data_IF_259075244995
#
_entry.id   IF_259075244995
#
_cell.length_a   1.000
_cell.length_b   1.000
_cell.length_c   1.000
_cell.angle_alpha   90.00
_cell.angle_beta   90.00
_cell.angle_gamma   90.00
#
_symmetry.space_group_name_H-M   'P 1'
#
loop_
_entity.id
_entity.type
_entity.pdbx_description
1 polymer ?
#
# COMPACT_ATOMS: atom_id res chain seq x y z
N UNK A 1 -65.75 62.65 -14.46
CA UNK A 1 -66.24 61.03 -14.29
C UNK A 1 -65.38 59.67 -15.15
N UNK A 2 -64.48 59.58 -13.79
CA UNK A 2 -63.26 58.73 -14.32
C UNK A 2 -63.72 57.28 -14.37
N UNK A 3 -63.42 56.70 -15.03
CA UNK A 3 -63.97 54.93 -15.15
C UNK A 3 -62.28 54.48 -15.03
N UNK A 4 -62.55 53.52 -13.50
CA UNK A 4 -61.78 52.29 -13.34
C UNK A 4 -61.88 51.16 -14.05
N UNK A 5 -60.38 50.92 -14.98
CA UNK A 5 -60.50 49.63 -15.33
C UNK A 5 -59.85 48.78 -14.14
N UNK A 6 -60.48 47.40 -13.85
CA UNK A 6 -59.84 46.62 -13.44
C UNK A 6 -59.22 45.61 -13.91
N UNK A 7 -57.86 45.84 -14.11
CA UNK A 7 -56.79 44.84 -14.73
C UNK A 7 -56.78 43.47 -14.05
N UNK A 8 -57.83 42.22 -14.74
CA UNK A 8 -57.52 41.46 -13.75
C UNK A 8 -56.25 40.38 -14.20
N UNK A 9 -55.17 39.93 -13.15
CA UNK A 9 -53.96 39.48 -13.32
C UNK A 9 -54.04 38.21 -13.10
N UNK A 10 -54.16 37.21 -13.92
CA UNK A 10 -54.26 35.62 -14.10
C UNK A 10 -52.89 35.00 -13.62
N UNK A 11 -52.55 34.73 -12.61
CA UNK A 11 -51.49 34.13 -12.34
C UNK A 11 -51.14 32.64 -12.85
N UNK A 12 -50.68 32.61 -14.42
CA UNK A 12 -50.46 31.11 -14.22
C UNK A 12 -49.40 29.97 -13.45
N UNK A 13 -49.78 29.42 -12.83
CA UNK A 13 -48.37 28.84 -11.59
C UNK A 13 -48.42 27.65 -12.91
N UNK A 14 -47.20 27.60 -13.47
CA UNK A 14 -46.42 26.75 -14.46
C UNK A 14 -45.30 25.57 -13.62
N UNK A 15 -46.22 24.52 -12.90
CA UNK A 15 -45.61 23.23 -12.26
C UNK A 15 -44.51 22.58 -13.06
N UNK A 16 -43.23 22.78 -13.14
CA UNK A 16 -42.43 22.03 -13.36
C UNK A 16 -42.20 20.69 -12.95
N UNK A 17 -42.27 19.68 -13.13
CA UNK A 17 -42.10 18.50 -12.18
C UNK A 17 -41.18 18.25 -13.26
N UNK A 18 -39.83 18.81 -12.56
CA UNK A 18 -38.50 17.94 -12.32
C UNK A 18 -38.42 16.83 -12.43
N UNK A 19 -38.41 15.84 -13.12
CA UNK A 19 -37.92 14.01 -12.96
C UNK A 19 -36.29 14.63 -12.65
N UNK A 20 -35.95 14.53 -11.25
CA UNK A 20 -34.39 14.47 -10.91
C UNK A 20 -33.90 13.40 -11.12
N UNK A 21 -33.15 12.70 -12.30
CA UNK A 21 -32.10 11.93 -12.18
C UNK A 21 -31.38 11.59 -11.29
N UNK A 22 -31.89 10.77 -10.21
CA UNK A 22 -30.37 10.16 -9.38
C UNK A 22 -30.08 9.23 -10.02
N UNK A 23 -28.91 10.13 -10.56
CA UNK A 23 -27.23 9.71 -10.41
C UNK A 23 -26.87 8.43 -9.32
N UNK A 24 -27.22 7.51 -9.21
CA UNK A 24 -26.22 6.11 -8.39
C UNK A 24 -24.94 6.18 -8.66
N UNK A 25 -24.36 7.77 -8.06
CA UNK A 25 -22.53 7.15 -7.78
C UNK A 25 -22.77 5.45 -6.93
N UNK A 26 -22.29 4.73 -8.00
CA UNK A 26 -21.75 3.44 -7.74
C UNK A 26 -20.62 3.95 -6.95
N UNK A 27 -20.56 3.55 -5.30
CA UNK A 27 -19.73 3.78 -4.35
C UNK A 27 -18.55 2.08 -5.15
N UNK A 28 -17.97 3.05 -5.68
CA UNK A 28 -16.70 1.76 -5.75
C UNK A 28 -15.90 1.19 -4.52
N UNK A 29 -16.62 0.13 -3.76
CA UNK A 29 -16.42 -0.56 -2.97
C UNK A 29 -15.14 -0.52 -3.14
N UNK A 30 -14.26 0.50 -1.50
CA UNK A 30 -13.35 -0.14 -1.37
C UNK A 30 -12.73 -0.96 -0.71
N UNK A 31 -12.42 -1.83 -1.59
CA UNK A 31 -12.11 -3.49 -0.81
C UNK A 31 -11.46 -3.66 0.26
N UNK A 32 -11.97 -4.02 1.60
CA UNK A 32 -12.03 -3.98 2.65
C UNK A 32 -9.87 -4.67 3.12
N UNK A 33 -8.98 -3.33 2.96
CA UNK A 33 -8.01 -4.16 2.83
C UNK A 33 -7.00 -5.00 4.39
N UNK A 34 -7.93 -4.66 5.26
CA UNK A 34 -8.02 -5.10 6.67
C UNK A 34 -8.07 -6.67 6.93
N UNK A 35 -8.92 -7.27 5.93
CA UNK A 35 -8.29 -9.10 6.38
C UNK A 35 -7.23 -9.51 6.38
N UNK A 36 -6.79 -9.80 8.15
CA UNK A 36 -5.58 -10.22 8.02
C UNK A 36 -5.71 -11.94 7.37
N UNK A 37 -4.59 -12.07 6.79
CA UNK A 37 -4.61 -13.57 5.89
C UNK A 37 -3.92 -14.54 7.49
N UNK A 38 -4.54 -15.18 7.97
CA UNK A 38 -3.87 -16.49 8.81
C UNK A 38 -4.05 -17.83 8.41
N UNK A 39 -2.64 -18.40 7.94
CA UNK A 39 -2.64 -19.68 7.69
C UNK A 39 -1.13 -20.12 8.39
N UNK A 40 -0.96 -21.58 8.53
CA UNK A 40 -0.29 -22.49 9.36
C UNK A 40 0.95 -21.94 8.64
N UNK A 41 2.04 -22.64 9.19
CA UNK A 41 3.70 -22.82 8.59
C UNK A 41 3.48 -23.94 7.09
N UNK A 42 2.93 -24.76 7.58
CA UNK A 42 2.69 -25.48 6.59
C UNK A 42 1.94 -25.26 5.48
N UNK A 43 1.23 -24.50 5.67
CA UNK A 43 0.54 -24.18 4.23
C UNK A 43 0.97 -23.09 3.87
N UNK A 44 2.34 -22.35 4.52
CA UNK A 44 2.92 -21.32 3.74
C UNK A 44 4.00 -22.16 3.23
N UNK A 45 4.62 -23.22 3.59
CA UNK A 45 5.83 -23.79 3.10
C UNK A 45 5.21 -24.77 1.87
N UNK A 46 3.93 -24.96 1.48
CA UNK A 46 3.61 -25.10 0.36
C UNK A 46 3.27 -24.51 -0.91
N UNK A 47 2.78 -22.93 -0.30
CA UNK A 47 2.97 -21.86 -1.49
C UNK A 47 4.16 -21.58 -2.23
N UNK A 48 5.28 -20.92 -0.56
CA UNK A 48 6.46 -20.49 -0.98
C UNK A 48 7.43 -21.45 -1.78
N UNK A 49 8.20 -20.38 -1.96
CA UNK A 49 9.49 -21.39 -2.27
C UNK A 49 10.79 -21.38 -1.17
N UNK A 50 11.42 -22.72 -1.23
CA UNK A 50 12.25 -22.11 0.05
C UNK A 50 13.19 -21.40 0.58
N UNK A 51 13.24 -20.58 -0.42
CA UNK A 51 14.06 -19.38 -0.44
C UNK A 51 13.53 -18.31 0.24
N UNK A 52 11.99 -17.97 -0.68
CA UNK A 52 11.22 -17.06 -0.15
C UNK A 52 10.38 -17.86 1.45
N UNK A 53 10.50 -18.98 1.50
CA UNK A 53 10.01 -19.17 3.26
C UNK A 53 10.91 -19.58 4.40
N UNK A 54 12.23 -19.22 3.81
CA UNK A 54 12.93 -18.76 4.62
C UNK A 54 13.00 -17.47 4.86
N UNK A 55 13.23 -16.60 4.53
CA UNK A 55 12.77 -15.36 4.04
C UNK A 55 11.70 -14.41 5.42
N UNK A 56 10.52 -15.17 4.34
CA UNK A 56 9.15 -14.12 4.41
C UNK A 56 8.98 -14.87 6.20
N UNK A 57 9.46 -16.10 6.25
CA UNK A 57 8.60 -16.69 7.54
C UNK A 57 9.80 -16.86 8.68
N UNK A 58 11.13 -17.72 8.60
CA UNK A 58 11.97 -17.31 9.20
C UNK A 58 13.03 -16.31 9.43
N UNK A 59 12.35 -15.54 8.86
CA UNK A 59 13.32 -13.59 9.25
C UNK A 59 14.88 -13.69 8.54
N UNK A 60 15.11 -14.80 7.61
CA UNK A 60 16.19 -14.73 6.85
C UNK A 60 16.39 -13.41 6.03
N UNK A 61 17.63 -12.96 5.25
CA UNK A 61 18.12 -11.69 5.02
C UNK A 61 18.81 -12.12 3.41
N UNK A 62 18.20 -11.60 2.74
CA UNK A 62 19.13 -11.45 1.12
C UNK A 62 20.55 -11.25 1.59
N UNK A 63 21.38 -12.20 0.63
CA UNK A 63 23.13 -11.38 0.53
C UNK A 63 22.73 -10.22 0.19
N UNK A 64 23.46 -9.34 0.29
CA UNK A 64 23.71 -7.93 0.02
C UNK A 64 24.09 -7.75 -1.63
N UNK A 65 23.26 -6.78 -2.27
CA UNK A 65 23.88 -6.35 -3.57
C UNK A 65 23.41 -8.25 -4.52
N UNK A 66 22.64 -8.82 -4.22
CA UNK A 66 22.52 -9.96 -5.29
C UNK A 66 20.90 -10.02 -5.14
N UNK A 67 20.31 -9.13 -4.71
CA UNK A 67 18.72 -9.27 -4.81
C UNK A 67 18.18 -8.36 -6.04
N UNK A 68 17.29 -9.45 -7.17
CA UNK A 68 16.53 -9.44 -8.35
C UNK A 68 16.38 -7.53 -8.37
N UNK A 69 15.74 -7.24 -7.20
CA UNK A 69 14.96 -5.24 -7.33
C UNK A 69 16.43 -4.77 -6.68
N UNK A 70 17.30 -4.51 -6.12
CA UNK A 70 18.14 -3.72 -5.68
C UNK A 70 18.48 -2.63 -6.68
N UNK A 71 19.09 -3.04 -7.88
CA UNK A 71 18.88 -1.74 -8.87
C UNK A 71 18.11 -1.29 -9.81
N UNK A 72 16.75 -1.73 -9.61
CA UNK A 72 15.53 -1.79 -10.39
C UNK A 72 14.57 -0.58 -10.56
N UNK A 73 15.15 0.34 -11.29
CA UNK A 73 14.66 1.72 -11.52
C UNK A 73 13.10 1.53 -12.57
N UNK A 74 12.53 0.29 -13.30
CA UNK A 74 11.35 0.47 -13.50
C UNK A 74 9.95 0.97 -12.97
N UNK A 75 9.14 1.60 -13.66
CA UNK A 75 7.79 2.35 -12.53
C UNK A 75 7.45 0.99 -12.24
N UNK A 76 6.13 1.30 -11.20
CA UNK A 76 5.44 0.06 -10.66
C UNK A 76 5.43 -0.10 -9.26
N UNK A 77 4.81 -0.71 -8.53
CA UNK A 77 4.32 -1.40 -7.58
C UNK A 77 5.16 -2.61 -7.15
N UNK A 78 5.72 -2.63 -5.73
CA UNK A 78 6.09 -3.50 -5.00
C UNK A 78 4.97 -4.29 -3.71
N UNK A 79 4.83 -5.21 -4.23
CA UNK A 79 4.14 -6.35 -2.93
C UNK A 79 4.44 -6.94 -2.45
N UNK A 80 3.95 -7.23 -1.38
CA UNK A 80 4.41 -8.54 -0.54
C UNK A 80 4.07 -9.75 -1.57
N UNK A 81 5.37 -10.47 -1.46
CA UNK A 81 5.47 -11.91 -2.38
C UNK A 81 4.49 -13.13 -1.68
N UNK A 82 4.50 -13.44 -0.19
CA UNK A 82 3.57 -14.05 0.28
C UNK A 82 2.21 -13.87 -0.35
N UNK A 83 1.84 -12.50 -0.17
CA UNK A 83 -0.01 -12.04 -0.49
C UNK A 83 -0.47 -11.13 -1.12
N UNK A 84 0.59 -10.63 -1.93
CA UNK A 84 0.24 -9.72 -3.10
C UNK A 84 0.04 -8.30 -2.48
N UNK A 85 -0.07 -8.18 -1.49
CA UNK A 85 -0.49 -6.79 -0.40
C UNK A 85 0.11 -5.89 -0.79
N UNK A 86 -0.07 -4.73 -2.06
CA UNK A 86 1.02 -3.46 -2.24
C UNK A 86 1.60 -2.85 -1.48
N UNK A 87 2.70 -2.42 -1.25
CA UNK A 87 3.42 -2.48 0.24
C UNK A 87 4.62 -0.47 -0.28
N UNK A 88 5.07 -0.37 -1.69
CA UNK A 88 5.64 0.91 -1.73
C UNK A 88 5.47 0.96 -3.33
N UNK A 89 5.60 2.30 -3.70
CA UNK A 89 5.75 2.57 -5.01
C UNK A 89 6.99 2.70 -5.46
N UNK A 90 7.40 2.36 -6.71
CA UNK A 90 8.80 2.80 -7.23
C UNK A 90 9.16 4.19 -7.20
N UNK A 91 7.94 4.60 -6.84
CA UNK A 91 8.57 6.70 -6.70
C UNK A 91 8.79 6.87 -5.30
N UNK A 92 8.51 5.86 -4.15
CA UNK A 92 9.62 5.63 -3.36
C UNK A 92 11.01 5.09 -3.02
N UNK A 93 11.46 4.60 -4.05
CA UNK A 93 12.92 3.94 -4.22
C UNK A 93 13.86 4.63 -4.54
N UNK A 94 14.55 4.70 -3.58
CA UNK A 94 16.07 5.39 -3.84
C UNK A 94 17.17 4.53 -3.57
N UNK A 95 18.50 4.80 -4.66
CA UNK A 95 19.39 4.36 -3.82
C UNK A 95 20.30 4.35 -2.81
N UNK A 96 20.74 3.69 -2.09
CA UNK A 96 20.72 3.34 -0.63
C UNK A 96 22.45 2.94 -0.49
N UNK A 97 22.77 2.51 -1.47
CA UNK A 97 24.23 1.67 -1.63
C UNK A 97 24.50 0.92 -0.38
N UNK A 98 23.20 0.11 0.04
CA UNK A 98 23.43 -1.03 1.64
C UNK A 98 23.30 -2.20 0.63
N UNK A 99 23.32 -2.48 -0.41
CA UNK A 99 23.00 -3.64 -0.71
C UNK A 99 20.98 -4.32 -1.12
N UNK A 100 20.51 -3.67 -0.34
CA UNK A 100 19.05 -3.83 -0.83
C UNK A 100 18.34 -2.88 -1.32
N UNK A 101 17.46 -2.79 -1.60
CA UNK A 101 16.09 -2.27 -2.32
C UNK A 101 15.51 -1.32 -0.88
N UNK A 102 15.78 0.15 -1.42
CA UNK A 102 15.17 0.92 -0.08
C UNK A 102 14.08 1.68 -0.63
N UNK A 103 13.23 2.16 0.65
CA UNK A 103 12.31 3.03 0.10
C UNK A 103 12.46 3.80 1.74
N UNK A 104 11.88 5.37 0.90
CA UNK A 104 11.82 6.54 1.67
C UNK A 104 10.39 6.31 2.82
N UNK A 105 9.42 5.60 2.17
CA UNK A 105 8.19 5.55 2.75
C UNK A 105 7.00 4.52 2.02
N UNK A 106 5.99 4.05 3.19
CA UNK A 106 5.04 3.20 2.57
C UNK A 106 4.03 3.48 1.64
N UNK A 107 3.26 2.92 0.71
CA UNK A 107 1.71 3.49 0.37
C UNK A 107 0.96 3.50 1.40
N UNK A 108 -0.44 4.68 1.36
CA UNK A 108 -0.78 4.80 2.36
C UNK A 108 -1.70 4.03 2.75
N UNK A 109 -2.57 3.46 4.13
CA UNK A 109 -3.07 2.75 4.81
C UNK A 109 -2.54 2.06 5.26
N UNK A 110 -1.34 1.94 6.06
CA UNK A 110 -0.73 1.08 7.13
C UNK A 110 -0.50 -0.63 6.30
N UNK A 111 0.19 -0.55 5.43
CA UNK A 111 0.23 -1.90 4.70
C UNK A 111 1.68 -2.75 5.37
N UNK A 112 2.20 -1.72 6.83
CA UNK A 112 3.50 -2.11 7.42
C UNK A 112 3.22 -2.79 8.62
N UNK A 113 3.55 -3.18 9.46
CA UNK A 113 3.77 -3.56 10.80
C UNK A 113 4.52 -2.97 11.14
N UNK A 114 5.33 -2.05 12.30
CA UNK A 114 6.55 -1.93 12.58
C UNK A 114 6.78 -2.69 14.33
N UNK A 115 7.91 -3.50 14.31
CA UNK A 115 8.08 -4.37 15.33
C UNK A 115 9.57 -4.08 16.04
N UNK A 116 9.65 -3.93 17.50
CA UNK A 116 10.75 -3.94 17.66
C UNK A 116 11.30 -5.69 17.83
N UNK A 117 13.21 -5.47 17.02
CA UNK A 117 13.58 -6.40 16.94
C UNK A 117 14.92 -6.54 17.55
N UNK A 118 15.32 -7.39 18.92
CA UNK A 118 16.61 -7.45 19.88
C UNK A 118 17.40 -8.42 19.17
N UNK A 119 17.28 -9.26 18.10
CA UNK A 119 18.24 -10.79 17.59
C UNK A 119 19.21 -10.02 17.32
N UNK A 120 20.54 -10.98 17.73
CA UNK A 120 21.92 -10.58 17.28
C UNK A 120 22.79 -9.60 18.22
N UNK A 121 22.35 -8.73 19.34
CA UNK A 121 22.51 -8.59 20.25
C UNK A 121 22.22 -6.99 19.86
N UNK A 122 21.79 -6.42 18.94
CA UNK A 122 21.68 -5.11 17.93
C UNK A 122 19.53 -4.46 18.48
N UNK A 123 19.23 -3.11 18.70
CA UNK A 123 17.82 -2.85 18.66
C UNK A 123 17.61 -2.63 17.25
N UNK A 124 16.92 -3.44 16.87
CA UNK A 124 15.96 -2.61 15.55
C UNK A 124 15.18 -2.71 15.06
N UNK A 125 14.38 -1.90 14.12
CA UNK A 125 12.82 -2.12 14.23
C UNK A 125 12.44 -2.60 12.59
N UNK A 126 11.81 -4.39 13.30
CA UNK A 126 11.62 -5.08 11.97
C UNK A 126 10.32 -4.22 11.05
N UNK A 127 10.03 -4.70 10.47
CA UNK A 127 8.93 -4.34 8.99
C UNK A 127 8.38 -5.61 8.44
N UNK A 128 7.31 -5.94 8.91
CA UNK A 128 6.43 -6.99 8.61
C UNK A 128 5.26 -6.36 7.52
N UNK A 129 4.71 -7.87 6.33
CA UNK A 129 3.09 -6.97 6.34
C UNK A 129 2.05 -7.17 6.69
N UNK A 130 1.81 -6.06 7.09
CA UNK A 130 0.49 -5.87 7.79
C UNK A 130 -0.62 -6.76 7.69
N UNK A 131 -1.05 -7.55 6.46
CA UNK A 131 -2.18 -8.37 5.82
C UNK A 131 -1.74 -9.79 6.16
N UNK A 132 -0.25 -9.98 6.46
CA UNK A 132 0.04 -11.49 6.23
C UNK A 132 1.10 -11.91 7.23
N UNK A 133 1.65 -11.06 7.94
CA UNK A 133 3.02 -10.94 8.86
C UNK A 133 4.04 -11.42 8.70
N UNK A 134 4.07 -11.49 7.02
CA UNK A 134 5.45 -11.84 6.88
C UNK A 134 6.69 -10.90 6.60
N UNK A 135 7.81 -11.36 6.99
CA UNK A 135 8.85 -10.19 7.57
C UNK A 135 9.82 -9.77 5.85
N UNK A 136 9.77 -8.44 6.14
CA UNK A 136 10.34 -7.89 4.84
C UNK A 136 11.75 -7.25 4.89
N UNK A 137 12.00 -6.97 6.13
CA UNK A 137 13.22 -6.55 6.26
C UNK A 137 13.22 -5.42 7.58
N UNK A 138 13.95 -4.34 8.14
CA UNK A 138 14.05 -3.43 8.49
C UNK A 138 14.06 -1.90 8.47
N UNK A 139 13.74 -0.95 9.09
CA UNK A 139 13.71 0.52 9.59
C UNK A 139 14.63 0.78 9.90
N UNK A 140 15.30 1.81 9.29
CA UNK A 140 16.40 2.60 9.44
C UNK A 140 15.97 4.28 9.58
N UNK A 141 16.62 5.00 10.69
CA UNK A 141 16.11 6.37 10.41
C UNK A 141 17.54 7.29 9.49
N UNK A 142 18.44 6.64 9.04
CA UNK A 142 19.34 7.02 8.18
C UNK A 142 18.87 7.12 6.83
N UNK A 143 17.57 7.95 6.44
CA UNK A 143 17.23 7.84 4.96
C UNK A 143 17.43 9.09 4.54
N UNK A 144 18.06 9.38 2.85
CA UNK A 144 18.40 10.66 2.44
C UNK A 144 17.34 12.07 2.29
N UNK A 145 15.85 11.37 2.34
CA UNK A 145 15.19 12.25 2.06
C UNK A 145 14.35 12.75 3.27
N UNK A 146 13.04 13.67 2.73
CA UNK A 146 12.85 14.47 3.90
C UNK A 146 11.81 13.56 5.13
N UNK A 147 11.72 12.90 4.45
CA UNK A 147 11.38 11.46 5.43
C UNK A 147 12.48 11.00 6.65
N UNK A 148 13.58 11.24 6.32
CA UNK A 148 14.77 10.75 7.26
C UNK A 148 14.70 9.06 7.47
N UNK A 149 13.60 8.48 6.94
CA UNK A 149 13.42 7.34 6.93
C UNK A 149 13.83 6.25 5.89
N UNK A 150 14.62 4.94 6.02
CA UNK A 150 14.80 4.12 5.03
C UNK A 150 14.23 2.60 5.78
N UNK A 151 13.54 2.32 4.36
CA UNK A 151 13.05 1.07 4.60
C UNK A 151 13.64 -0.17 4.07
N UNK A 152 14.67 -0.88 4.20
CA UNK A 152 15.62 -1.68 3.74
C UNK A 152 14.85 -3.06 3.37
N UNK A 153 14.46 -3.51 2.59
CA UNK A 153 13.69 -4.59 1.95
C UNK A 153 14.58 -5.49 1.21
N UNK A 154 14.42 -6.96 2.23
CA UNK A 154 14.64 -8.12 1.20
C UNK A 154 13.84 -8.13 -0.50
N UNK A 155 15.04 -8.46 -1.52
CA UNK A 155 13.55 -8.34 -2.90
C UNK A 155 13.30 -10.01 -2.69
N UNK A 156 13.09 -11.02 -2.26
CA UNK A 156 12.81 -12.09 -2.23
C UNK A 156 11.60 -11.73 -1.44
N UNK A 157 11.22 -10.49 -0.02
CA UNK A 157 10.04 -10.21 0.29
C UNK A 157 9.49 -9.94 -0.52
N UNK A 158 8.95 -9.53 -2.06
CA UNK A 158 8.52 -8.26 -2.32
C UNK A 158 8.17 -9.12 -4.08
N UNK A 159 7.04 -8.66 -4.65
CA UNK A 159 7.09 -9.04 -6.20
C UNK A 159 6.77 -7.45 -6.64
N UNK A 160 7.30 -7.32 -7.76
CA UNK A 160 7.42 -5.96 -8.53
C UNK A 160 6.63 -6.13 -9.59
N UNK A 161 4.99 -5.46 -10.21
CA UNK A 161 4.31 -5.15 -10.93
C UNK A 161 4.34 -3.63 -11.78
N UNK A 162 4.99 -3.90 -12.80
CA UNK A 162 5.38 -3.23 -14.01
C UNK A 162 3.94 -1.89 -14.23
N UNK A 163 4.07 -0.44 -13.78
CA UNK A 163 2.54 -0.13 -14.15
C UNK A 163 2.15 0.13 -15.95
#
# INVERSE_FOLDING_TARGET
MQKLILLSIVLILISCSGKGQNKTMKNKTMTDTTKVISRTEEEWKKILTPEQYHVLRQKGTDLPFTGKYYLNKEKGMYACAACGNELFSSDMKFDSECGWPSFDKEIAGGKIKKIKDYSYGMVRTEIICAKCGSHLGHLFDDGPTLTGMRYCVNSTSVDFKKK
#
